data_IF_290793528987
#
_entry.id   IF_290793528987
#
_cell.length_a   1.000
_cell.length_b   1.000
_cell.length_c   1.000
_cell.angle_alpha   90.00
_cell.angle_beta   90.00
_cell.angle_gamma   90.00
#
_symmetry.space_group_name_H-M   'P 1'
#
loop_
_entity.id
_entity.type
_entity.pdbx_description
1 polymer ?
#
# COMPACT_ATOMS: atom_id res chain seq x y z
N UNK A 1 -20.21 6.18 -6.26
CA UNK A 1 -18.79 6.99 -6.73
C UNK A 1 -18.45 5.33 -7.43
N UNK A 2 -17.51 5.65 -8.53
CA UNK A 2 -17.30 5.17 -10.10
C UNK A 2 -16.10 4.41 -8.78
N UNK A 3 -16.06 3.27 -9.37
CA UNK A 3 -14.93 2.21 -8.33
C UNK A 3 -13.41 3.06 -8.92
N UNK A 4 -13.68 3.25 -10.53
CA UNK A 4 -12.08 4.11 -10.79
C UNK A 4 -11.83 5.52 -9.91
N UNK A 5 -13.17 5.93 -9.78
CA UNK A 5 -12.59 6.89 -8.72
C UNK A 5 -12.19 6.69 -7.19
N UNK A 6 -12.72 5.76 -6.69
CA UNK A 6 -12.13 5.68 -5.69
C UNK A 6 -10.81 5.19 -5.77
N UNK A 7 -10.64 4.76 -6.68
CA UNK A 7 -8.98 3.89 -7.22
C UNK A 7 -8.04 5.03 -7.30
N UNK A 8 -7.88 5.87 -8.16
CA UNK A 8 -8.10 7.30 -8.31
C UNK A 8 -7.47 7.94 -7.03
N UNK A 9 -8.42 8.02 -6.56
CA UNK A 9 -8.21 9.31 -5.35
C UNK A 9 -7.24 8.65 -4.15
N UNK A 10 -7.33 7.14 -3.58
CA UNK A 10 -6.50 6.61 -3.37
C UNK A 10 -5.15 7.15 -3.63
N UNK A 11 -4.73 6.64 -4.85
CA UNK A 11 -3.24 6.95 -5.25
C UNK A 11 -2.53 8.25 -5.56
N UNK A 12 -4.11 9.65 -5.65
CA UNK A 12 -4.02 11.09 -5.52
C UNK A 12 -3.88 11.25 -4.30
N UNK A 13 -4.36 10.98 -3.16
CA UNK A 13 -3.95 11.23 -1.86
C UNK A 13 -2.75 10.79 -1.20
N UNK A 14 -3.00 9.43 -1.71
CA UNK A 14 -1.22 8.98 -1.52
C UNK A 14 -0.08 9.84 -1.91
N UNK A 15 -0.03 10.02 -3.47
CA UNK A 15 0.93 10.91 -3.59
C UNK A 15 1.00 12.45 -2.65
N UNK A 16 0.15 12.43 -2.23
CA UNK A 16 -0.29 13.91 -1.26
C UNK A 16 0.82 13.98 -0.10
N UNK A 17 0.18 12.63 0.24
CA UNK A 17 1.35 12.52 1.55
C UNK A 17 2.44 12.00 1.68
N UNK A 18 3.17 11.37 0.36
CA UNK A 18 4.32 10.72 0.38
C UNK A 18 5.68 11.37 1.20
N UNK A 19 6.22 10.33 1.58
CA UNK A 19 6.95 11.07 2.27
C UNK A 19 8.45 11.62 1.04
N UNK A 20 8.52 11.20 -0.48
CA UNK A 20 9.44 11.79 -1.08
C UNK A 20 9.25 13.01 -1.32
N UNK A 21 7.85 13.34 -1.02
CA UNK A 21 7.41 15.28 -1.69
C UNK A 21 7.82 15.40 -3.07
N UNK A 22 8.31 16.43 -3.51
CA UNK A 22 8.92 16.64 -4.56
C UNK A 22 9.52 15.69 -5.45
N UNK A 23 10.35 14.17 -4.63
CA UNK A 23 11.66 13.61 -5.87
C UNK A 23 10.06 12.25 -6.70
N UNK A 24 8.82 12.37 -6.10
CA UNK A 24 8.17 11.61 -7.15
C UNK A 24 8.04 12.09 -8.40
N UNK A 25 8.31 13.37 -8.79
CA UNK A 25 8.57 13.89 -10.07
C UNK A 25 9.60 13.24 -10.54
N UNK A 26 11.00 12.90 -9.85
CA UNK A 26 11.71 12.40 -10.84
C UNK A 26 11.68 10.95 -10.74
N UNK A 27 11.00 10.27 -9.57
CA UNK A 27 10.35 8.79 -9.71
C UNK A 27 9.73 8.65 -11.17
N UNK A 28 8.62 9.52 -10.92
CA UNK A 28 8.02 9.04 -12.58
C UNK A 28 8.88 9.55 -13.87
N UNK A 29 9.98 10.31 -13.79
CA UNK A 29 10.62 10.83 -14.89
C UNK A 29 11.66 9.57 -15.25
N UNK A 30 12.50 8.87 -13.90
CA UNK A 30 13.14 7.54 -14.04
C UNK A 30 12.33 6.23 -14.63
N UNK A 31 11.13 5.96 -14.14
CA UNK A 31 10.27 4.83 -14.63
C UNK A 31 9.83 5.08 -16.22
N UNK A 32 9.78 6.67 -16.56
CA UNK A 32 9.38 6.77 -17.73
C UNK A 32 10.05 6.57 -18.72
N UNK A 33 11.30 6.64 -18.17
CA UNK A 33 12.77 6.88 -19.53
C UNK A 33 13.18 5.04 -19.45
N UNK A 34 12.79 4.25 -18.10
CA UNK A 34 12.94 2.87 -18.38
C UNK A 34 12.03 2.05 -18.92
N UNK A 35 10.71 2.43 -19.07
CA UNK A 35 9.65 1.46 -20.09
C UNK A 35 9.78 2.19 -21.39
N UNK A 36 10.48 3.50 -21.48
CA UNK A 36 11.01 3.71 -23.24
C UNK A 36 12.25 2.87 -23.93
N UNK A 37 13.06 2.57 -23.02
CA UNK A 37 14.57 1.47 -23.30
C UNK A 37 13.87 0.34 -23.50
N UNK A 38 12.67 -0.13 -22.99
CA UNK A 38 12.20 -1.89 -22.42
C UNK A 38 12.23 -2.02 -24.26
N UNK A 39 12.56 -3.20 -24.57
CA UNK A 39 12.21 -4.01 -25.54
C UNK A 39 11.95 -5.42 -25.67
N UNK A 40 11.15 -5.94 -26.34
CA UNK A 40 10.88 -7.54 -26.58
C UNK A 40 9.69 -7.93 -25.59
N UNK A 41 9.65 -9.14 -24.52
CA UNK A 41 9.07 -9.38 -24.16
C UNK A 41 8.91 -8.32 -22.43
N UNK A 42 10.36 -7.58 -21.77
CA UNK A 42 10.35 -6.93 -20.98
C UNK A 42 8.97 -5.50 -20.71
N UNK A 43 9.07 -5.41 -22.20
CA UNK A 43 8.13 -4.12 -22.42
C UNK A 43 6.77 -4.34 -22.58
N UNK A 44 6.25 -5.61 -23.24
CA UNK A 44 5.10 -6.40 -23.03
C UNK A 44 4.83 -6.85 -22.09
N UNK A 45 5.51 -7.25 -20.65
CA UNK A 45 5.22 -7.50 -19.51
C UNK A 45 5.30 -6.24 -18.67
N UNK A 46 5.84 -5.29 -18.86
CA UNK A 46 6.09 -4.58 -17.68
C UNK A 46 4.75 -3.73 -17.41
N UNK A 47 4.49 -3.29 -16.27
CA UNK A 47 3.24 -3.11 -15.32
C UNK A 47 2.91 -1.29 -15.88
N UNK A 48 2.21 -1.27 -16.53
CA UNK A 48 1.97 0.26 -16.68
C UNK A 48 1.28 1.27 -16.06
N UNK A 49 1.04 0.53 -14.87
CA UNK A 49 0.01 0.94 -13.62
C UNK A 49 1.27 1.99 -13.11
N UNK A 50 2.20 1.90 -13.02
CA UNK A 50 3.94 2.12 -12.53
C UNK A 50 4.33 3.90 -13.44
N UNK A 51 3.29 3.95 -14.49
CA UNK A 51 3.77 5.22 -14.74
C UNK A 51 2.49 6.47 -14.33
N UNK A 52 2.16 6.12 -13.66
CA UNK A 52 0.92 6.93 -12.99
C UNK A 52 0.69 6.88 -11.34
N UNK A 53 0.47 5.74 -11.13
CA UNK A 53 0.79 4.72 -9.45
C UNK A 53 2.43 4.84 -9.24
N UNK A 54 3.10 5.47 -8.00
CA UNK A 54 3.99 5.05 -7.63
C UNK A 54 4.33 4.06 -6.47
N UNK A 55 2.81 3.51 -6.39
CA UNK A 55 2.63 2.43 -5.27
C UNK A 55 2.59 1.32 -5.84
N UNK A 56 3.50 -0.25 -5.96
CA UNK A 56 3.34 -1.13 -6.57
C UNK A 56 1.92 -1.93 -5.87
N UNK A 57 2.16 -1.68 -4.77
CA UNK A 57 1.10 -2.30 -3.56
C UNK A 57 -0.41 -2.05 -3.50
N UNK A 58 -0.86 -1.05 -4.60
CA UNK A 58 -2.33 -0.45 -4.03
C UNK A 58 -2.56 -0.57 -5.45
N UNK A 59 -3.83 -1.52 -5.53
CA UNK A 59 -4.21 -1.68 -7.42
C UNK A 59 -5.45 -2.01 -7.16
N UNK A 60 -6.49 -1.35 -8.33
CA UNK A 60 -7.65 -2.33 -8.46
C UNK A 60 -7.15 -3.64 -9.09
N UNK A 61 -7.95 -4.72 -8.10
CA UNK A 61 -7.26 -6.17 -8.50
C UNK A 61 -8.27 -7.00 -9.73
N UNK A 62 -9.64 -6.41 -9.28
CA UNK A 62 -10.93 -6.99 -10.24
C UNK A 62 -11.77 -5.87 -9.94
N UNK A 63 -13.05 -6.06 -11.47
CA UNK A 63 -14.29 -5.02 -10.97
C UNK A 63 -14.27 -4.64 -12.27
N UNK A 64 -15.45 -3.68 -12.47
CA UNK A 64 -15.31 -3.14 -13.73
C UNK A 64 -15.51 -1.94 -13.09
N UNK A 65 -14.58 -0.63 -13.78
CA UNK A 65 -13.92 0.29 -13.52
C UNK A 65 -15.27 1.40 -13.27
N UNK A 66 -16.54 1.19 -14.05
CA UNK A 66 -17.26 2.39 -14.35
C UNK A 66 -18.38 1.43 -12.88
N UNK A 67 -18.19 0.68 -12.02
CA UNK A 67 -18.78 0.08 -11.20
C UNK A 67 -19.18 1.00 -10.32
N UNK A 68 -20.70 1.98 -9.96
CA UNK A 68 -21.39 2.48 -9.00
C UNK A 68 -21.26 1.52 -7.40
N UNK A 69 -19.95 2.52 -6.84
CA UNK A 69 -19.71 1.45 -5.08
C UNK A 69 -20.55 2.52 -4.33
N UNK A 70 -21.06 1.97 -3.27
CA UNK A 70 -22.08 2.49 -2.48
C UNK A 70 -21.56 2.22 -0.62
N UNK A 71 -21.26 0.83 -0.71
CA UNK A 71 -20.98 0.13 0.25
C UNK A 71 -19.74 -0.90 -0.04
N UNK A 72 -18.90 -0.54 1.27
CA UNK A 72 -17.60 -1.20 1.29
C UNK A 72 -17.00 -1.99 2.31
N UNK A 73 -16.86 -2.96 2.32
CA UNK A 73 -16.33 -4.00 3.14
C UNK A 73 -14.78 -4.04 3.43
N UNK A 74 -14.01 -3.07 4.12
CA UNK A 74 -12.93 -2.70 4.25
C UNK A 74 -11.88 -3.68 5.47
N UNK A 75 -10.64 -4.31 5.49
CA UNK A 75 -10.23 -4.95 6.29
C UNK A 75 -8.75 -4.96 6.43
N UNK A 76 -7.84 -5.44 7.14
CA UNK A 76 -6.38 -5.40 7.10
C UNK A 76 -6.26 -6.11 6.15
N UNK A 77 -6.36 -7.82 6.06
CA UNK A 77 -6.34 -8.91 5.16
C UNK A 77 -7.89 -8.75 5.00
N UNK A 78 -7.71 -9.18 3.44
CA UNK A 78 -9.15 -9.62 3.17
C UNK A 78 -8.94 -10.81 1.95
N UNK A 79 -8.39 -12.08 2.60
CA UNK A 79 -8.14 -13.32 1.85
C UNK A 79 -9.20 -14.06 1.22
N UNK A 80 -8.98 -15.02 0.45
CA UNK A 80 -10.57 -16.00 0.15
C UNK A 80 -11.38 -16.07 1.72
N UNK A 81 -11.04 -16.05 2.50
CA UNK A 81 -12.28 -16.64 3.35
C UNK A 81 -13.20 -15.07 3.54
N UNK A 82 -12.23 -13.81 3.57
CA UNK A 82 -12.93 -12.55 3.42
C UNK A 82 -14.14 -12.24 2.69
N UNK A 83 -13.18 -12.72 1.48
CA UNK A 83 -13.90 -12.67 0.32
C UNK A 83 -15.49 -13.50 0.34
N UNK A 84 -15.70 -14.59 0.54
CA UNK A 84 -16.43 -15.29 0.91
C UNK A 84 -17.47 -14.73 1.93
N UNK A 85 -17.16 -14.35 2.94
CA UNK A 85 -17.44 -13.44 3.71
C UNK A 85 -18.14 -12.51 3.55
N UNK A 86 -17.77 -11.58 2.48
CA UNK A 86 -18.01 -10.21 1.92
C UNK A 86 -19.43 -10.61 0.83
N UNK A 87 -18.83 -11.88 0.15
CA UNK A 87 -20.19 -12.40 -0.52
C UNK A 87 -21.50 -12.89 0.33
N UNK A 88 -21.80 -13.56 1.41
CA UNK A 88 -22.34 -13.60 2.54
C UNK A 88 -23.51 -12.42 2.74
N UNK A 89 -22.51 -11.60 2.97
CA UNK A 89 -22.59 -10.36 3.82
C UNK A 89 -23.70 -9.67 1.95
N UNK A 90 -23.54 -9.87 1.13
CA UNK A 90 -23.80 -8.74 -0.14
C UNK A 90 -24.73 -9.48 -0.52
N UNK A 91 -25.18 -10.98 -0.20
CA UNK A 91 -26.26 -11.67 -0.29
C UNK A 91 -27.62 -10.81 0.29
N UNK A 92 -27.12 -10.21 1.76
CA UNK A 92 -28.27 -10.08 2.74
C UNK A 92 -28.13 -8.95 2.79
N UNK A 93 -27.40 -7.72 2.30
CA UNK A 93 -27.51 -6.36 2.85
C UNK A 93 -27.00 -5.54 1.63
N UNK A 94 -27.03 -5.94 0.24
CA UNK A 94 -25.64 -5.38 -0.31
C UNK A 94 -24.58 -5.51 -0.12
N UNK A 95 -23.20 -5.29 -1.32
CA UNK A 95 -22.07 -4.76 -0.74
C UNK A 95 -21.46 -4.80 -2.42
N UNK A 96 -20.63 -3.30 -2.28
CA UNK A 96 -20.34 -3.31 -3.75
C UNK A 96 -18.59 -3.68 -4.25
N UNK A 97 -17.60 -3.57 -2.69
CA UNK A 97 -16.02 -3.79 -3.10
C UNK A 97 -15.94 -4.35 -1.72
N UNK A 98 -14.74 -5.26 -2.33
CA UNK A 98 -13.88 -5.57 -0.84
C UNK A 98 -12.90 -4.54 -0.82
N UNK A 99 -12.23 -4.24 0.13
CA UNK A 99 -10.95 -3.20 0.33
C UNK A 99 -9.90 -4.06 1.13
N UNK A 100 -9.22 -4.54 0.78
CA UNK A 100 -7.79 -4.97 1.61
C UNK A 100 -6.88 -3.71 1.89
N UNK A 101 -5.86 -3.89 3.25
CA UNK A 101 -5.22 -3.28 3.27
C UNK A 101 -3.71 -3.75 3.09
N UNK A 102 -3.73 -4.59 3.48
CA UNK A 102 -2.74 -5.78 3.01
C UNK A 102 -2.68 -6.24 1.43
N UNK A 103 -1.73 -6.19 0.43
CA UNK A 103 -1.38 -6.26 -0.96
C UNK A 103 -2.23 -7.75 -0.91
N UNK A 104 -2.59 -8.05 -2.51
CA UNK A 104 -3.24 -8.96 -3.07
C UNK A 104 -2.64 -9.27 -4.60
N UNK A 105 -2.64 -10.53 -4.71
CA UNK A 105 -2.78 -10.69 -6.48
C UNK A 105 -1.30 -9.83 -6.95
N UNK A 106 -1.52 -8.92 -8.42
CA UNK A 106 -0.46 -8.22 -8.62
C UNK A 106 0.31 -7.11 -7.85
N UNK A 107 -0.42 -6.76 -6.48
CA UNK A 107 0.00 -5.91 -5.38
C UNK A 107 0.69 -6.39 -4.80
N UNK A 108 0.58 -7.83 -4.49
CA UNK A 108 1.61 -8.60 -3.35
C UNK A 108 2.52 -8.98 -4.13
N UNK A 109 2.64 -9.46 -5.39
CA UNK A 109 3.71 -10.24 -6.20
C UNK A 109 4.62 -8.78 -6.12
N UNK A 110 4.24 -7.83 -6.65
CA UNK A 110 5.05 -6.50 -6.87
C UNK A 110 5.27 -5.43 -5.38
N UNK A 111 5.35 -6.42 -4.38
CA UNK A 111 5.31 -5.68 -2.94
C UNK A 111 7.28 -5.66 -2.90
N UNK A 112 7.60 -5.84 -3.39
CA UNK A 112 9.14 -5.58 -2.99
C UNK A 112 9.26 -4.24 -3.98
N UNK A 113 8.57 -3.71 -5.41
CA UNK A 113 9.02 -2.55 -5.43
C UNK A 113 8.60 -1.30 -5.12
N UNK A 114 7.99 -1.48 -4.17
CA UNK A 114 7.24 0.09 -3.27
C UNK A 114 8.30 0.42 -2.23
N UNK A 115 9.13 -1.05 -1.54
CA UNK A 115 10.51 -0.53 -0.79
C UNK A 115 11.35 0.14 -0.86
N UNK A 116 11.50 0.52 -2.65
CA UNK A 116 12.37 1.60 -2.61
C UNK A 116 12.24 3.13 -2.35
N UNK A 117 10.59 3.75 -1.75
CA UNK A 117 10.45 4.57 -0.98
C UNK A 117 11.61 4.79 0.01
N UNK A 118 11.83 3.52 0.90
CA UNK A 118 13.12 4.14 1.84
C UNK A 118 14.08 4.35 1.72
N UNK A 119 14.72 4.36 0.68
CA UNK A 119 15.94 4.86 0.11
C UNK A 119 15.63 6.72 0.15
N UNK A 120 14.51 7.09 -0.16
CA UNK A 120 14.28 8.57 0.01
C UNK A 120 13.80 9.13 1.31
N UNK A 121 13.73 7.76 2.35
CA UNK A 121 13.24 8.11 3.58
C UNK A 121 14.69 8.62 4.36
N UNK A 122 15.26 7.59 3.79
CA UNK A 122 16.78 7.24 4.70
C UNK A 122 17.68 8.41 4.67
N UNK A 123 17.81 8.59 3.05
CA UNK A 123 18.45 9.55 2.56
C UNK A 123 18.18 11.36 3.10
N UNK A 124 17.31 11.29 3.29
CA UNK A 124 16.56 13.04 3.58
C UNK A 124 16.56 12.67 5.78
N UNK A 125 16.68 11.83 6.26
CA UNK A 125 17.28 11.19 7.41
C UNK A 125 18.80 11.42 7.43
N UNK A 126 19.79 11.93 6.44
CA UNK A 126 20.97 12.30 6.29
C UNK A 126 21.82 11.27 6.43
N UNK A 127 21.47 9.79 5.97
CA UNK A 127 22.17 8.64 5.60
C UNK A 127 22.74 8.68 3.75
N UNK A 128 23.97 8.20 4.17
CA UNK A 128 24.81 8.37 2.68
C UNK A 128 24.11 7.28 1.70
N UNK A 129 24.23 8.11 0.14
CA UNK A 129 23.10 6.97 -0.19
C UNK A 129 23.67 5.81 -0.56
N UNK A 130 25.31 5.43 -0.79
CA UNK A 130 26.04 4.67 -0.80
C UNK A 130 25.45 3.18 0.41
N UNK A 131 25.60 3.52 1.39
CA UNK A 131 25.34 2.80 2.76
C UNK A 131 23.39 2.39 2.48
N UNK A 132 22.57 2.90 2.15
CA UNK A 132 21.19 3.07 1.77
C UNK A 132 21.00 2.00 0.82
N UNK A 133 21.82 1.86 -0.45
CA UNK A 133 21.43 1.45 -1.35
C UNK A 133 22.19 0.08 -1.15
N UNK A 134 23.27 -0.13 -0.30
CA UNK A 134 23.68 -2.07 -0.11
C UNK A 134 22.28 -2.40 0.73
N UNK A 135 21.88 -1.70 1.98
CA UNK A 135 21.20 -2.47 2.43
C UNK A 135 19.63 -2.31 1.92
N UNK A 136 19.44 -1.40 1.14
CA UNK A 136 17.90 -1.91 0.53
C UNK A 136 18.07 -2.68 -0.37
N UNK A 137 19.39 -3.28 -1.11
CA UNK A 137 19.05 -4.22 -1.93
C UNK A 137 18.92 -6.01 -1.74
N UNK A 138 19.81 -5.77 0.18
CA UNK A 138 19.74 -6.76 0.42
C UNK A 138 18.23 -7.01 0.51
N UNK A 139 17.45 -6.51 1.23
CA UNK A 139 16.66 -6.28 1.94
C UNK A 139 15.32 -6.88 0.79
N UNK A 140 15.11 -5.80 -0.20
CA UNK A 140 14.24 -6.33 -1.42
C UNK A 140 14.30 -7.25 -2.20
N UNK A 141 15.82 -8.01 -2.13
CA UNK A 141 15.91 -9.49 -2.41
C UNK A 141 15.43 -10.27 -1.25
N UNK A 142 15.71 -10.39 -0.71
CA UNK A 142 15.10 -11.18 0.81
C UNK A 142 13.59 -11.38 0.55
N UNK A 143 12.88 -10.18 0.93
CA UNK A 143 11.17 -10.29 0.54
C UNK A 143 11.05 -10.59 -1.05
N UNK A 144 11.56 -10.19 -1.85
CA UNK A 144 11.51 -10.46 -2.93
C UNK A 144 11.22 -12.19 -3.05
N UNK A 145 12.41 -12.53 -2.86
CA UNK A 145 12.29 -14.23 -2.88
C UNK A 145 11.12 -14.90 -1.76
N UNK A 146 11.08 -14.18 -0.96
CA UNK A 146 9.95 -14.66 -0.17
C UNK A 146 8.46 -14.80 -0.25
N UNK A 147 8.03 -13.54 -1.10
CA UNK A 147 6.72 -13.45 -1.30
C UNK A 147 6.84 -14.70 -2.60
N UNK A 148 7.74 -14.45 -3.59
CA UNK A 148 7.38 -15.55 -4.92
C UNK A 148 7.34 -16.90 -5.10
N UNK A 149 6.65 -17.68 -3.93
CA UNK A 149 6.65 -19.08 -4.37
C UNK A 149 4.73 -18.68 -3.73
N UNK A 150 4.33 -17.53 -3.36
CA UNK A 150 3.30 -17.44 -3.07
C UNK A 150 2.30 -17.76 -3.75
N UNK A 151 1.22 -18.49 -3.77
CA UNK A 151 -0.31 -18.12 -4.66
C UNK A 151 -0.83 -16.72 -4.51
N UNK A 152 -0.54 -15.88 -4.91
CA UNK A 152 -0.48 -14.38 -5.23
C UNK A 152 -2.31 -14.18 -5.75
N UNK A 153 -2.66 -14.85 -6.93
CA UNK A 153 -3.72 -15.24 -7.19
C UNK A 153 -4.93 -15.69 -6.61
N UNK A 154 -4.81 -16.44 -5.66
CA UNK A 154 -5.92 -17.01 -4.43
C UNK A 154 -6.97 -16.05 -4.49
N UNK A 155 -7.19 -15.34 -3.68
CA UNK A 155 -7.79 -14.42 -3.10
C UNK A 155 -8.69 -13.42 -4.55
N UNK A 156 -7.77 -12.82 -4.95
CA UNK A 156 -8.32 -12.37 -6.62
C UNK A 156 -8.91 -13.34 -7.61
N UNK A 157 -9.16 -14.53 -7.71
CA UNK A 157 -9.16 -15.27 -8.43
C UNK A 157 -10.84 -15.93 -8.14
N UNK A 158 -11.11 -15.65 -6.07
CA UNK A 158 -11.95 -15.36 -5.95
C UNK A 158 -13.13 -14.74 -5.81
N UNK A 159 -12.45 -13.53 -5.67
CA UNK A 159 -13.08 -12.34 -5.81
C UNK A 159 -13.93 -12.57 -7.56
N UNK A 160 -13.28 -12.72 -8.38
CA UNK A 160 -13.48 -12.90 -9.92
C UNK A 160 -14.81 -14.02 -10.12
N UNK A 161 -14.56 -15.23 -9.37
CA UNK A 161 -15.80 -15.96 -9.45
C UNK A 161 -16.93 -15.81 -8.86
N UNK A 162 -17.18 -14.78 -7.93
CA UNK A 162 -18.27 -14.45 -7.36
C UNK A 162 -18.43 -13.13 -7.56
N UNK A 163 -17.66 -12.54 -8.84
CA UNK A 163 -18.05 -11.32 -9.50
C UNK A 163 -17.94 -10.39 -8.67
N UNK A 164 -17.05 -10.38 -7.28
CA UNK A 164 -17.15 -9.13 -6.30
C UNK A 164 -15.73 -8.26 -7.06
N UNK A 165 -16.09 -6.90 -6.95
CA UNK A 165 -15.17 -5.58 -6.96
C UNK A 165 -14.12 -5.90 -5.85
N UNK A 166 -12.77 -5.63 -6.10
CA UNK A 166 -11.57 -5.98 -4.49
C UNK A 166 -10.69 -4.91 -5.55
N UNK A 167 -9.74 -4.44 -4.16
CA UNK A 167 -9.27 -3.19 -4.24
C UNK A 167 -8.25 -3.51 -3.19
N UNK A 168 -6.62 -3.35 -3.72
CA UNK A 168 -5.82 -3.04 -2.40
C UNK A 168 -5.34 -1.66 -1.92
N UNK A 169 -5.73 -1.10 -0.63
CA UNK A 169 -4.83 0.04 -0.48
C UNK A 169 -3.70 0.27 0.46
N UNK A 170 -2.74 0.29 0.13
CA UNK A 170 -1.30 -0.28 1.27
C UNK A 170 -0.71 1.18 1.36
N UNK A 171 0.23 1.61 0.54
CA UNK A 171 1.43 2.47 0.81
C UNK A 171 0.87 3.98 1.19
N UNK A 172 -0.65 4.18 -0.07
CA UNK A 172 -1.03 4.82 0.63
C UNK A 172 -1.87 5.24 1.99
N UNK A 173 -2.50 4.38 2.57
CA UNK A 173 -2.95 4.96 3.93
C UNK A 173 -1.66 4.74 5.13
N UNK A 174 -0.62 4.07 4.81
CA UNK A 174 0.69 4.33 5.55
C UNK A 174 1.00 5.74 5.56
N UNK A 175 1.38 6.17 4.55
CA UNK A 175 1.67 7.63 4.25
C UNK A 175 0.51 8.37 5.35
N UNK A 176 -0.28 8.52 5.08
CA UNK A 176 -0.91 9.21 6.29
C UNK A 176 -0.79 9.39 7.78
N UNK A 177 -0.76 7.98 8.30
CA UNK A 177 -0.25 7.33 9.33
C UNK A 177 0.72 8.17 9.80
N UNK A 178 1.93 7.96 8.95
CA UNK A 178 3.72 8.44 8.56
C UNK A 178 3.14 9.65 8.98
N UNK A 179 2.70 10.92 8.39
CA UNK A 179 2.79 12.00 8.11
C UNK A 179 2.07 12.47 9.52
N UNK A 180 0.70 11.83 9.53
CA UNK A 180 0.37 12.08 11.13
C UNK A 180 1.29 11.64 12.36
N UNK A 181 1.51 10.86 12.38
CA UNK A 181 2.71 10.61 13.18
C UNK A 181 3.86 11.44 13.72
N UNK A 182 4.89 11.65 12.14
CA UNK A 182 5.59 12.25 12.47
C UNK A 182 5.41 14.47 12.52
N UNK A 183 4.72 14.77 12.16
CA UNK A 183 3.80 16.19 12.78
C UNK A 183 3.66 16.39 13.89
N UNK A 184 3.01 15.16 14.25
CA UNK A 184 2.85 15.32 16.14
C UNK A 184 3.95 15.11 17.12
N UNK A 185 4.19 14.18 16.62
CA UNK A 185 5.82 14.00 17.38
C UNK A 185 6.54 14.86 17.49
N UNK A 186 7.02 15.67 15.83
CA UNK A 186 7.67 17.08 15.91
C UNK A 186 7.42 18.00 16.64
N UNK A 187 6.02 18.16 16.45
CA UNK A 187 5.51 19.24 17.37
C UNK A 187 5.51 19.46 18.46
N UNK A 188 5.50 17.94 19.16
CA UNK A 188 5.42 17.17 20.73
C UNK A 188 7.10 17.47 21.46
N UNK A 189 7.73 17.75 20.74
CA UNK A 189 9.62 17.74 20.37
C UNK A 189 10.03 16.69 21.82
N UNK A 190 9.51 15.24 21.65
CA UNK A 190 10.00 14.75 22.79
C UNK A 190 11.85 14.35 23.25
N UNK A 191 11.92 14.44 24.31
CA UNK A 191 13.22 14.37 24.59
C UNK A 191 13.93 13.16 25.31
N UNK A 192 12.93 11.99 25.50
CA UNK A 192 13.22 10.89 25.19
C UNK A 192 12.14 9.34 25.13
N UNK A 193 12.55 8.52 24.67
CA UNK A 193 11.47 7.31 24.44
C UNK A 193 10.39 7.41 25.18
N UNK A 194 10.26 7.79 26.46
CA UNK A 194 8.67 7.56 27.32
C UNK A 194 7.40 8.63 26.55
N UNK A 195 8.66 9.71 26.47
CA UNK A 195 7.44 11.05 25.99
C UNK A 195 6.64 10.46 24.43
N UNK A 196 7.40 10.19 23.39
CA UNK A 196 7.39 9.66 22.53
C UNK A 196 5.83 8.46 22.87
N UNK A 197 6.37 7.26 23.60
CA UNK A 197 5.26 6.01 24.38
C UNK A 197 3.46 6.95 24.93
N UNK A 198 4.01 7.65 25.74
CA UNK A 198 3.20 9.12 26.07
C UNK A 198 2.21 9.47 25.46
N UNK A 199 2.75 9.98 24.27
CA UNK A 199 2.04 10.61 22.94
C UNK A 199 1.49 9.80 22.19
N UNK A 200 1.49 7.77 22.08
CA UNK A 200 1.41 7.18 21.13
C UNK A 200 0.29 6.84 21.97
N UNK A 201 0.03 6.53 23.42
CA UNK A 201 -0.88 5.80 24.23
C UNK A 201 -2.29 6.69 24.20
N UNK A 202 -1.86 8.04 23.94
CA UNK A 202 -2.78 9.12 23.86
C UNK A 202 -3.93 9.34 22.73
N UNK A 203 -2.97 8.14 21.21
CA UNK A 203 -4.04 8.19 20.16
C UNK A 203 -5.11 6.48 20.22
N UNK A 204 -6.45 6.93 20.36
CA UNK A 204 -7.60 5.84 20.11
C UNK A 204 -6.93 4.48 19.83
N UNK A 205 -6.24 4.51 18.48
CA UNK A 205 -5.98 3.36 18.10
C UNK A 205 -4.92 2.53 18.88
N UNK A 206 -3.92 3.70 19.15
CA UNK A 206 -2.26 2.75 20.30
C UNK A 206 -3.12 2.70 21.56
N UNK A 207 -3.51 3.07 22.24
CA UNK A 207 -4.87 2.90 23.10
C UNK A 207 -5.38 1.44 23.59
N UNK A 208 -6.34 1.21 22.16
CA UNK A 208 -7.23 0.07 22.04
C UNK A 208 -6.13 -1.11 21.68
N UNK A 209 -5.17 -0.98 21.18
CA UNK A 209 -3.92 -1.55 20.63
C UNK A 209 -3.57 -2.17 22.25
N UNK A 210 -3.01 -1.39 22.76
CA UNK A 210 -2.94 -2.20 24.51
C UNK A 210 -3.28 -2.37 25.02
N UNK A 211 -5.32 -2.84 24.87
CA UNK A 211 -6.06 -3.42 25.85
C UNK A 211 -5.90 -4.83 24.80
N UNK A 212 -5.51 -4.82 23.82
CA UNK A 212 -5.63 -5.78 23.03
C UNK A 212 -3.93 -6.92 23.07
N UNK A 213 -3.29 -6.19 23.69
CA UNK A 213 -1.54 -6.61 24.18
C UNK A 213 -0.70 -6.44 23.04
N UNK A 214 -1.02 -5.53 21.93
CA UNK A 214 -0.47 -5.30 21.07
C UNK A 214 -0.50 -3.73 20.53
N UNK A 215 -0.36 -2.82 22.09
CA UNK A 215 0.43 -1.35 22.25
C UNK A 215 1.62 -1.72 22.16
N UNK A 216 1.81 0.16 21.81
CA UNK A 216 3.21 0.50 22.00
C UNK A 216 3.88 0.32 22.97
N UNK A 217 5.43 -0.06 23.20
CA UNK A 217 6.68 -0.63 24.19
C UNK A 217 7.73 0.24 23.79
#
# INVERSE_FOLDING_TARGET
>A
MKLSKIYELAVKYGIQQDPRGKDISEYFKNIKKEYRKLKGIERITFDKEALTNPFSDTRLLCGNPDSEIKKILVGIDIETAEILLADRIREREGLDLALSHHPEGIAYAGLSEVMRVQGYILNKLGLHKEAVSDSLKERVQEVARKILPANHSRPVDAARLLNMPFMSCHTPADNFVAKYLQENINKGAPKALKDILNFLHKIPEYKEAAFNKAGPR
#
